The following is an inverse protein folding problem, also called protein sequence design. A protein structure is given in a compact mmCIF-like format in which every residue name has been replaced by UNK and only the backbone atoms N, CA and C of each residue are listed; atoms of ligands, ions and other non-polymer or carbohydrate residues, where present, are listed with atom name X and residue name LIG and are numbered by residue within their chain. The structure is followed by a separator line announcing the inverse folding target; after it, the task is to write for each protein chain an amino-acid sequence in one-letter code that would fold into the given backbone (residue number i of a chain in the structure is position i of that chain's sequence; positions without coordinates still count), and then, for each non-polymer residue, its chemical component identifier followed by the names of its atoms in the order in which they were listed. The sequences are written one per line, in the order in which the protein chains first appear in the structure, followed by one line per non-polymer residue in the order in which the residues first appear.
data_IF_835887313304
#
_entry.id   IF_835887313304
#
_cell.length_a   1.000
_cell.length_b   1.000
_cell.length_c   1.000
_cell.angle_alpha   90.00
_cell.angle_beta   90.00
_cell.angle_gamma   90.00
#
_symmetry.space_group_name_H-M   'P 1'
#
loop_
_entity.id
_entity.type
_entity.pdbx_description
1 polymer ?
#
# COMPACT_ATOMS: atom_id res chain seq x y z
N UNK A 1 5.71 12.99 22.70
CA UNK A 1 5.85 11.54 22.97
C UNK A 1 7.06 10.74 22.40
N UNK A 2 8.25 11.03 21.81
CA UNK A 2 9.42 10.79 20.95
C UNK A 2 9.12 9.31 21.02
N UNK A 3 8.80 8.58 19.59
CA UNK A 3 8.68 7.56 19.24
C UNK A 3 9.94 7.35 17.69
N UNK A 4 10.94 7.70 18.43
CA UNK A 4 12.01 7.37 17.50
C UNK A 4 12.02 7.24 15.89
N UNK A 5 10.50 7.01 15.39
CA UNK A 5 10.18 6.01 14.14
C UNK A 5 11.73 6.28 13.42
N UNK A 6 12.03 4.92 12.92
CA UNK A 6 13.57 4.75 12.29
C UNK A 6 12.52 4.61 10.54
N UNK A 7 12.67 5.64 10.02
CA UNK A 7 12.03 5.84 8.32
C UNK A 7 12.98 4.92 7.92
N UNK A 8 12.13 3.67 7.68
CA UNK A 8 12.80 2.97 6.26
C UNK A 8 12.16 3.69 4.72
N UNK A 9 13.25 3.96 4.12
CA UNK A 9 12.74 3.79 2.50
C UNK A 9 12.11 2.57 2.02
N UNK A 10 10.62 2.89 1.14
CA UNK A 10 10.18 1.88 1.12
C UNK A 10 10.47 1.07 -0.29
N UNK A 11 11.56 1.77 -0.93
CA UNK A 11 11.80 1.84 -2.27
C UNK A 11 13.86 1.17 -2.35
N UNK A 12 14.15 1.49 -1.12
CA UNK A 12 15.54 1.30 -0.79
C UNK A 12 16.28 0.23 -1.82
N UNK A 13 17.38 0.70 -2.79
CA UNK A 13 18.27 -0.39 -3.39
C UNK A 13 18.83 -1.55 -2.63
N UNK A 14 18.27 -2.58 -2.09
CA UNK A 14 19.33 -3.88 -1.21
C UNK A 14 20.04 -4.08 -2.40
N UNK A 15 21.18 -4.86 -2.27
CA UNK A 15 22.30 -5.29 -3.33
C UNK A 15 22.05 -7.14 -3.06
N UNK A 16 21.27 -7.51 -1.66
CA UNK A 16 21.39 -8.57 -1.62
C UNK A 16 20.45 -9.53 -1.86
N UNK A 17 19.75 -10.40 -2.57
CA UNK A 17 18.92 -11.43 -2.67
C UNK A 17 19.02 -12.10 -2.76
N UNK A 18 18.10 -12.95 -1.75
CA UNK A 18 17.40 -14.19 -1.72
C UNK A 18 16.74 -15.16 -2.59
N UNK A 19 17.74 -15.79 -2.90
CA UNK A 19 17.11 -17.19 -4.04
C UNK A 19 15.87 -17.96 -3.48
N UNK A 20 15.85 -18.44 -2.57
CA UNK A 20 14.92 -18.60 -1.82
C UNK A 20 13.79 -18.12 -2.12
N UNK A 21 13.56 -17.00 -1.35
CA UNK A 21 12.18 -15.94 -1.53
C UNK A 21 11.55 -15.65 -2.46
N UNK A 22 12.98 -15.79 -3.89
CA UNK A 22 12.48 -15.71 -5.08
C UNK A 22 11.17 -16.64 -5.40
N UNK A 23 11.79 -18.18 -5.07
CA UNK A 23 10.99 -19.10 -5.45
C UNK A 23 9.92 -19.41 -3.81
N UNK A 24 9.23 -18.78 -3.01
CA UNK A 24 8.69 -19.02 -2.17
C UNK A 24 7.31 -17.60 -2.69
N UNK A 25 8.40 -16.48 -3.71
CA UNK A 25 7.25 -15.58 -3.76
C UNK A 25 5.86 -15.87 -5.17
N UNK A 26 6.82 -16.56 -5.83
CA UNK A 26 5.97 -17.58 -6.88
C UNK A 26 4.55 -18.00 -6.22
N UNK A 27 4.44 -19.06 -5.36
CA UNK A 27 3.49 -19.27 -4.76
C UNK A 27 2.91 -18.35 -3.68
N UNK A 28 3.16 -17.42 -3.08
CA UNK A 28 2.99 -16.40 -2.23
C UNK A 28 2.15 -15.70 -2.82
N UNK A 29 2.48 -15.15 -3.95
CA UNK A 29 2.33 -14.09 -4.75
C UNK A 29 0.37 -14.90 -5.23
N UNK A 30 -0.01 -15.69 -5.82
CA UNK A 30 -1.43 -15.83 -6.08
C UNK A 30 -1.99 -16.01 -4.86
N UNK A 31 -2.19 -16.00 -3.65
CA UNK A 31 -2.77 -15.50 -2.41
C UNK A 31 -3.19 -14.28 -2.00
N UNK A 32 -2.27 -13.60 -2.10
CA UNK A 32 -1.79 -12.12 -2.02
C UNK A 32 -2.25 -11.61 -2.95
N UNK A 33 -1.98 -12.18 -4.03
CA UNK A 33 -2.90 -11.15 -5.44
C UNK A 33 -4.80 -11.41 -5.68
N UNK A 34 -4.90 -12.50 -4.71
CA UNK A 34 -6.08 -12.62 -4.33
C UNK A 34 -7.26 -11.74 -3.74
N UNK A 35 -6.40 -11.41 -2.64
CA UNK A 35 -6.47 -10.77 -1.30
C UNK A 35 -6.71 -9.26 -1.79
N UNK A 36 -5.73 -8.32 -2.61
CA UNK A 36 -5.86 -7.58 -3.28
C UNK A 36 -6.68 -7.16 -4.33
N UNK A 37 -7.32 -8.12 -4.94
CA UNK A 37 -8.28 -8.16 -5.85
C UNK A 37 -9.25 -7.99 -5.57
N UNK A 38 -9.66 -8.60 -3.83
CA UNK A 38 -10.96 -8.26 -3.03
C UNK A 38 -11.07 -7.14 -2.92
N UNK A 39 -10.10 -6.26 -2.03
CA UNK A 39 -9.79 -4.88 -1.30
C UNK A 39 -9.51 -4.15 -2.83
N UNK A 40 -9.29 -4.22 -4.25
CA UNK A 40 -9.53 -3.26 -5.05
C UNK A 40 -10.74 -2.95 -5.56
N UNK A 41 -12.00 -4.04 -5.59
CA UNK A 41 -13.09 -3.77 -5.27
C UNK A 41 -13.85 -2.99 -4.68
N UNK A 42 -13.08 -3.01 -3.39
CA UNK A 42 -14.03 -2.43 -1.99
C UNK A 42 -13.46 -0.97 -2.21
N UNK A 43 -12.53 -0.60 -2.53
CA UNK A 43 -11.61 0.62 -2.67
C UNK A 43 -12.11 0.70 -4.03
N UNK A 44 -12.71 0.54 -4.90
CA UNK A 44 -12.77 1.18 -6.39
C UNK A 44 -14.71 1.83 -6.18
N UNK A 45 -15.40 0.77 -5.34
CA UNK A 45 -16.47 1.06 -4.80
C UNK A 45 -16.18 2.73 -3.40
N UNK A 46 -15.20 2.72 -2.91
CA UNK A 46 -15.59 3.56 -2.01
C UNK A 46 -14.69 5.08 -2.53
N UNK A 47 -13.78 4.64 -3.93
CA UNK A 47 -13.75 5.91 -4.86
C UNK A 47 -15.28 6.37 -5.48
N UNK A 48 -15.57 5.34 -6.29
CA UNK A 48 -16.92 5.80 -6.51
C UNK A 48 -18.20 6.50 -5.99
N UNK A 49 -17.80 6.14 -4.19
CA UNK A 49 -19.06 6.86 -3.59
C UNK A 49 -18.16 7.95 -3.64
N UNK A 50 -16.85 8.37 -2.91
CA UNK A 50 -16.45 9.14 -2.54
C UNK A 50 -16.39 10.54 -4.09
N UNK A 51 -16.61 10.08 -5.26
CA UNK A 51 -16.93 10.99 -6.09
C UNK A 51 -18.20 11.92 -6.04
N UNK A 52 -19.17 10.85 -6.00
CA UNK A 52 -20.34 11.48 -5.65
C UNK A 52 -20.79 12.85 -4.72
N UNK A 53 -19.80 11.78 -3.54
CA UNK A 53 -20.05 13.18 -2.32
C UNK A 53 -19.04 14.41 -2.44
N UNK A 54 -17.92 14.29 -3.45
CA UNK A 54 -17.42 15.53 -3.59
C UNK A 54 -18.11 16.37 -5.03
N UNK A 55 -18.47 15.73 -5.42
CA UNK A 55 -19.60 16.19 -6.69
C UNK A 55 -20.68 16.63 -6.14
N UNK A 56 -21.37 16.76 -4.90
CA UNK A 56 -22.94 16.92 -4.61
C UNK A 56 -22.32 18.15 -3.61
N UNK A 57 -21.19 17.75 -2.35
CA UNK A 57 -21.03 18.55 -1.09
C UNK A 57 -19.63 19.20 -1.23
N UNK A 58 -18.88 19.11 -2.67
CA UNK A 58 -17.56 19.60 -2.44
C UNK A 58 -16.43 19.14 -1.55
N UNK A 59 -16.50 18.08 -0.81
CA UNK A 59 -15.91 17.78 0.28
C UNK A 59 -15.55 16.28 0.21
N UNK A 60 -14.49 15.91 1.30
CA UNK A 60 -13.86 14.67 1.49
C UNK A 60 -14.36 14.00 2.14
N UNK A 61 -15.05 12.53 2.16
CA UNK A 61 -15.92 11.58 3.47
C UNK A 61 -14.24 10.57 4.16
N UNK A 62 -13.91 11.52 5.00
CA UNK A 62 -12.69 10.55 6.01
C UNK A 62 -12.71 9.70 6.07
N UNK A 63 -14.33 8.70 6.56
CA UNK A 63 -13.81 7.13 6.37
C UNK A 63 -13.68 6.78 5.45
N UNK A 64 -14.09 7.13 3.82
CA UNK A 64 -13.83 6.37 2.74
C UNK A 64 -12.28 6.27 2.00
N UNK A 65 -11.87 8.03 2.64
CA UNK A 65 -10.49 8.06 2.19
C UNK A 65 -9.51 7.00 3.36
N UNK A 66 -9.62 7.31 4.34
CA UNK A 66 -9.23 6.12 5.15
C UNK A 66 -9.15 4.76 4.61
N UNK A 67 -10.45 4.00 4.37
CA UNK A 67 -10.49 3.00 3.48
C UNK A 67 -9.46 2.68 2.33
N UNK A 68 -9.88 4.23 1.33
CA UNK A 68 -9.06 3.99 0.11
C UNK A 68 -7.50 4.14 0.58
N UNK A 69 -7.15 5.03 1.34
CA UNK A 69 -5.48 4.72 1.98
C UNK A 69 -5.19 3.66 2.20
N UNK A 70 -5.74 2.96 3.19
CA UNK A 70 -5.17 1.33 3.35
C UNK A 70 -4.98 0.75 2.36
N UNK A 71 -6.07 0.58 1.54
CA UNK A 71 -5.80 0.05 0.31
C UNK A 71 -4.59 0.36 -0.61
N UNK A 72 -4.45 1.71 -0.75
CA UNK A 72 -3.52 1.94 -1.59
C UNK A 72 -1.73 1.85 -0.90
N UNK A 73 -1.71 2.26 0.40
CA UNK A 73 -0.47 1.68 1.46
C UNK A 73 -0.28 -0.08 1.28
N UNK A 74 -1.56 -1.04 1.17
CA UNK A 74 -1.36 -2.39 0.93
C UNK A 74 -0.97 -2.76 -0.50
N UNK A 75 -1.12 -2.14 -1.24
CA UNK A 75 -1.28 -2.12 -2.95
C UNK A 75 0.34 -1.95 -3.27
N UNK A 76 1.20 -0.47 -3.05
CA UNK A 76 2.54 -0.21 -2.81
C UNK A 76 3.22 -1.28 -2.06
N UNK A 77 3.17 -1.70 -1.10
CA UNK A 77 3.90 -3.03 -0.32
C UNK A 77 3.95 -4.17 -1.00
N UNK A 78 2.64 -4.80 -1.69
CA UNK A 78 2.94 -5.71 -2.89
C UNK A 78 3.41 -5.65 -4.08
N UNK A 79 3.30 -4.41 -4.43
CA UNK A 79 4.09 -4.21 -5.91
C UNK A 79 5.48 -3.69 -5.52
N UNK A 80 6.00 -3.66 -4.28
CA UNK A 80 7.71 -3.63 -4.05
C UNK A 80 8.18 -5.00 -4.11
N UNK A 81 7.17 -5.97 -3.25
CA UNK A 81 7.46 -7.12 -3.29
C UNK A 81 7.23 -8.01 -4.76
N UNK A 82 6.25 -7.43 -5.83
CA UNK A 82 6.00 -8.33 -6.86
C UNK A 82 7.03 -8.27 -7.78
N UNK A 83 7.69 -6.83 -7.64
CA UNK A 83 9.07 -5.80 -8.88
C UNK A 83 10.45 -6.46 -8.19
N UNK A 84 10.31 -7.33 -7.11
CA UNK A 84 11.57 -7.68 -6.93
C UNK A 84 12.67 -6.33 -5.84
N UNK A 85 11.75 -5.30 -5.47
CA UNK A 85 12.13 -4.19 -4.81
C UNK A 85 12.64 -4.99 -3.66
N UNK A 86 12.10 -5.74 -2.64
CA UNK A 86 12.44 -6.04 -1.57
C UNK A 86 12.51 -7.48 -1.30
N UNK A 87 12.64 -8.59 -0.65
CA UNK A 87 12.43 -9.48 0.07
C UNK A 87 11.66 -10.10 1.26
N UNK A 88 11.31 -8.63 1.60
CA UNK A 88 10.50 -8.85 2.94
C UNK A 88 9.30 -9.11 2.59
N UNK A 89 8.54 -10.25 3.12
CA UNK A 89 7.26 -10.45 2.73
C UNK A 89 6.19 -9.54 3.58
N UNK A 90 5.52 -8.94 2.32
CA UNK A 90 4.22 -7.97 3.47
C UNK A 90 2.86 -8.97 3.90
N UNK A 91 2.59 -8.41 4.92
CA UNK A 91 1.99 -8.71 5.82
C UNK A 91 0.51 -8.70 4.88
N UNK A 92 -0.73 -9.33 4.98
CA UNK A 92 -1.97 -10.08 4.37
C UNK A 92 -2.99 -8.57 4.34
N UNK A 93 -3.15 -8.12 5.44
CA UNK A 93 -3.66 -6.83 5.67
C UNK A 93 -3.18 -5.75 5.04
N UNK A 94 -4.07 -4.92 5.05
CA UNK A 94 -3.98 -3.15 4.87
C UNK A 94 -3.43 -2.59 6.66
N UNK A 95 -2.26 -2.15 6.24
CA UNK A 95 -1.60 -1.56 7.33
C UNK A 95 -2.14 0.02 7.51
N UNK A 96 -2.39 0.87 8.22
CA UNK A 96 -2.48 2.29 7.96
C UNK A 96 -1.34 2.91 8.48
N UNK A 97 -0.77 3.38 7.61
CA UNK A 97 0.64 3.93 7.63
C UNK A 97 0.23 5.05 7.25
N UNK A 98 1.94 6.06 7.39
CA UNK A 98 1.93 7.64 6.81
C UNK A 98 2.77 7.68 5.95
N UNK A 99 2.75 7.74 4.63
CA UNK A 99 3.66 8.09 3.33
C UNK A 99 3.50 9.61 3.57
N UNK A 100 5.02 10.05 3.60
CA UNK A 100 5.80 11.20 3.62
C UNK A 100 5.91 11.37 2.19
N UNK A 101 5.92 12.76 1.94
CA UNK A 101 6.87 13.63 0.79
C UNK A 101 7.61 14.59 1.06
N UNK A 102 8.81 14.63 0.69
CA UNK A 102 9.46 15.86 0.69
C UNK A 102 9.39 16.89 0.21
N UNK A 103 8.74 17.98 1.05
CA UNK A 103 8.25 19.71 0.19
C UNK A 103 9.66 19.89 -0.05
N UNK A 104 10.18 20.65 -1.40
CA UNK A 104 11.62 20.70 -1.68
C UNK A 104 10.72 22.63 -1.49
N UNK A 105 11.43 23.28 -0.92
CA UNK A 105 10.93 24.56 -1.21
C UNK A 105 11.67 25.46 -2.11
N UNK A 106 10.77 26.04 -2.83
CA UNK A 106 11.51 26.49 -4.31
C UNK A 106 12.08 27.71 -3.51
#
# INVERSE_FOLDING_TARGET
MDDDFELKELFEYEEKASRLELFVRIFYMIPVAIVLFVYSIIAGICVFIQWWIILILGERNKSLNDLIKGYLEYNVHLISYFNYMTDERPGVTPKNVRIYEIIEEE
#
